data_IF_326379746716
#
_entry.id   IF_326379746716
#
_cell.length_a   1.000
_cell.length_b   1.000
_cell.length_c   1.000
_cell.angle_alpha   90.00
_cell.angle_beta   90.00
_cell.angle_gamma   90.00
#
_symmetry.space_group_name_H-M   'P 1'
#
loop_
_entity.id
_entity.type
_entity.pdbx_description
1 polymer ?
#
# COMPACT_ATOMS: atom_id res chain seq x y z
N UNK A 1 -44.99 47.42 12.69
CA UNK A 1 -43.15 47.57 12.94
C UNK A 1 -42.45 45.95 12.44
N UNK A 2 -42.55 46.25 11.14
CA UNK A 2 -42.13 44.48 10.77
C UNK A 2 -40.68 44.11 10.60
N UNK A 3 -39.62 43.53 11.23
CA UNK A 3 -38.59 43.52 11.41
C UNK A 3 -38.48 42.43 10.14
N UNK A 4 -37.49 42.93 8.97
CA UNK A 4 -37.07 42.15 8.05
C UNK A 4 -35.50 41.33 8.13
N UNK A 5 -35.35 40.01 8.72
CA UNK A 5 -34.22 39.55 8.89
C UNK A 5 -33.94 38.83 7.76
N UNK A 6 -32.66 39.45 7.44
CA UNK A 6 -32.19 38.85 6.42
C UNK A 6 -31.00 38.00 6.45
N UNK A 7 -31.61 37.01 5.79
CA UNK A 7 -30.29 35.88 5.88
C UNK A 7 -29.56 35.75 5.05
N UNK A 8 -27.98 36.40 5.52
CA UNK A 8 -26.94 36.07 4.95
C UNK A 8 -26.80 34.60 4.59
N UNK A 9 -26.76 34.41 3.46
CA UNK A 9 -26.23 32.81 2.84
C UNK A 9 -25.14 32.91 2.90
N UNK A 10 -24.15 32.31 3.45
CA UNK A 10 -22.65 32.37 3.37
C UNK A 10 -22.46 30.92 2.09
N UNK A 11 -22.25 31.25 0.89
CA UNK A 11 -21.49 30.47 0.31
C UNK A 11 -20.41 29.79 0.68
N UNK A 12 -20.41 28.82 1.23
CA UNK A 12 -18.95 27.71 1.33
C UNK A 12 -18.32 27.61 -0.55
N UNK A 13 -17.08 28.31 -0.71
CA UNK A 13 -16.75 28.11 -1.67
C UNK A 13 -15.84 26.78 -1.43
N UNK A 14 -16.44 25.12 -1.89
CA UNK A 14 -15.23 24.13 -1.79
C UNK A 14 -14.55 24.88 -2.41
N UNK A 15 -13.30 24.76 -2.12
CA UNK A 15 -12.29 25.08 -2.77
C UNK A 15 -11.27 23.23 -3.38
N UNK A 16 -12.20 22.80 -4.92
CA UNK A 16 -11.60 22.10 -5.34
C UNK A 16 -10.50 22.17 -5.40
N UNK A 17 -9.38 21.46 -4.96
CA UNK A 17 -7.81 21.77 -5.03
C UNK A 17 -8.23 20.57 -6.35
N UNK A 18 -7.33 22.45 -7.18
CA UNK A 18 -6.93 21.73 -8.67
C UNK A 18 -5.74 20.26 -8.48
N UNK A 19 -6.29 18.94 -9.03
CA UNK A 19 -5.08 18.27 -8.72
C UNK A 19 -4.91 17.53 -10.41
N UNK A 20 -3.49 17.34 -10.70
CA UNK A 20 -3.09 17.14 -11.95
C UNK A 20 -2.45 15.66 -11.75
N UNK A 21 -2.91 14.72 -12.63
CA UNK A 21 -2.29 13.20 -13.32
C UNK A 21 -0.83 13.96 -13.22
N UNK A 22 0.29 13.43 -13.09
CA UNK A 22 1.65 13.21 -13.75
C UNK A 22 2.49 12.34 -13.84
N UNK A 23 3.20 12.66 -14.92
CA UNK A 23 4.30 11.50 -15.10
C UNK A 23 5.31 12.42 -15.13
N UNK A 24 6.78 12.38 -14.29
CA UNK A 24 8.01 12.89 -14.46
C UNK A 24 9.19 12.07 -13.82
N UNK A 25 10.50 12.37 -14.29
CA UNK A 25 11.76 12.11 -13.65
C UNK A 25 11.48 12.73 -12.71
N UNK A 26 12.28 12.26 -11.72
CA UNK A 26 12.63 13.05 -10.24
C UNK A 26 14.13 12.89 -10.64
N UNK A 27 14.42 14.54 -10.39
CA UNK A 27 16.07 14.62 -10.73
C UNK A 27 16.84 14.58 -9.67
N UNK A 28 16.56 15.75 -8.74
CA UNK A 28 17.22 15.96 -7.38
C UNK A 28 15.80 15.61 -6.08
N UNK A 29 16.79 15.52 -4.64
CA UNK A 29 15.75 15.52 -3.68
C UNK A 29 16.67 16.61 -2.55
N UNK A 30 15.32 17.77 -2.12
CA UNK A 30 15.88 18.39 -1.46
C UNK A 30 15.19 18.15 -0.36
N UNK A 31 16.02 17.30 0.75
CA UNK A 31 15.66 17.38 2.43
C UNK A 31 15.21 18.55 2.93
N UNK A 32 16.37 20.14 2.87
CA UNK A 32 15.75 20.81 3.46
C UNK A 32 14.67 21.70 3.11
N UNK A 33 13.93 21.28 1.98
CA UNK A 33 13.08 21.90 1.18
C UNK A 33 12.00 21.04 1.21
N UNK A 34 12.20 19.56 1.70
CA UNK A 34 11.00 18.15 1.59
C UNK A 34 10.30 18.60 0.12
N UNK A 35 11.33 18.41 -1.11
CA UNK A 35 10.53 18.65 -2.31
C UNK A 35 11.29 17.66 -3.38
N UNK A 36 10.93 17.42 -4.19
CA UNK A 36 11.30 16.67 -5.14
C UNK A 36 11.61 18.08 -6.34
N UNK A 37 12.52 17.55 -7.32
CA UNK A 37 13.11 19.03 -8.26
C UNK A 37 12.58 17.32 -9.10
N UNK A 38 11.60 17.65 -10.04
CA UNK A 38 11.12 16.94 -11.48
C UNK A 38 11.14 17.72 -12.54
N UNK A 39 11.35 16.67 -13.42
CA UNK A 39 11.31 16.87 -15.02
C UNK A 39 9.84 16.20 -15.53
N UNK A 40 8.66 16.82 -16.16
CA UNK A 40 7.72 16.86 -15.88
C UNK A 40 7.30 16.33 -17.43
N UNK A 41 7.55 15.17 -17.63
CA UNK A 41 6.86 14.15 -18.93
C UNK A 41 5.40 13.92 -19.74
N UNK A 42 4.94 14.20 -18.93
CA UNK A 42 3.61 14.38 -19.16
C UNK A 42 2.16 15.12 -17.74
N UNK A 43 1.28 15.48 -18.18
CA UNK A 43 0.47 16.35 -17.17
C UNK A 43 -1.19 16.40 -17.70
N UNK A 44 -1.90 16.33 -16.85
CA UNK A 44 -3.24 16.12 -16.96
C UNK A 44 -3.89 17.78 -16.87
N UNK A 45 -2.78 18.60 -16.38
CA UNK A 45 -3.59 19.95 -16.21
C UNK A 45 -2.19 20.94 -16.69
N UNK A 46 -2.85 22.21 -17.50
CA UNK A 46 -2.58 23.25 -18.60
C UNK A 46 -1.27 23.48 -16.96
N UNK A 47 -1.51 23.92 -16.19
CA UNK A 47 -1.20 24.59 -15.07
C UNK A 47 0.43 24.22 -14.63
N UNK A 48 0.69 22.63 -15.19
CA UNK A 48 1.78 21.73 -14.48
C UNK A 48 2.36 21.54 -15.85
N UNK A 49 3.05 22.03 -16.15
CA UNK A 49 3.48 22.45 -18.32
C UNK A 49 4.64 20.85 -18.15
N UNK A 50 3.92 20.40 -19.38
CA UNK A 50 4.77 19.24 -19.59
C UNK A 50 6.05 19.99 -20.13
N UNK A 51 7.07 18.66 -20.13
CA UNK A 51 8.42 19.09 -20.96
C UNK A 51 9.21 20.48 -19.87
N UNK A 52 8.80 20.41 -18.61
CA UNK A 52 9.35 21.56 -17.74
C UNK A 52 10.12 20.71 -16.56
N UNK A 53 10.70 21.56 -15.55
CA UNK A 53 11.52 21.17 -14.85
C UNK A 53 10.60 22.03 -13.57
N UNK A 54 10.13 21.34 -12.45
CA UNK A 54 9.36 22.08 -11.95
C UNK A 54 10.03 21.45 -9.86
N UNK A 55 9.70 22.12 -9.12
CA UNK A 55 9.89 21.68 -7.49
C UNK A 55 8.15 21.55 -6.98
N UNK A 56 8.25 20.51 -6.57
CA UNK A 56 7.09 19.80 -5.51
C UNK A 56 7.56 19.61 -4.03
N UNK A 57 6.78 20.41 -3.42
CA UNK A 57 6.66 19.44 -1.99
C UNK A 57 5.95 17.87 -1.98
N UNK A 58 6.65 17.37 -0.85
CA UNK A 58 6.68 16.10 -0.99
C UNK A 58 6.36 15.44 0.60
N UNK A 59 5.55 14.35 0.85
CA UNK A 59 5.42 14.13 2.30
C UNK A 59 6.34 13.10 3.21
N UNK A 60 7.02 13.43 4.15
CA UNK A 60 8.16 12.36 4.77
C UNK A 60 8.75 11.35 4.48
N UNK A 61 7.60 10.14 4.46
CA UNK A 61 7.66 9.18 3.58
C UNK A 61 8.27 8.66 2.29
N UNK A 62 7.48 9.74 1.48
CA UNK A 62 7.91 9.88 -0.06
C UNK A 62 9.53 10.80 -0.25
N UNK A 63 10.05 11.36 0.77
CA UNK A 63 11.16 12.17 0.79
C UNK A 63 11.99 11.21 0.99
N UNK A 64 11.87 10.33 2.45
CA UNK A 64 12.99 8.91 2.80
C UNK A 64 12.86 8.66 1.63
N UNK A 65 12.20 7.78 0.60
CA UNK A 65 12.20 6.81 -0.22
C UNK A 65 13.24 7.66 -1.30
N UNK A 66 13.30 9.05 -1.66
CA UNK A 66 13.89 9.82 -2.48
C UNK A 66 13.66 9.69 -4.04
N UNK A 67 13.30 8.56 -4.45
CA UNK A 67 13.39 7.99 -5.89
C UNK A 67 14.12 9.16 -7.18
N UNK A 68 15.21 9.52 -6.25
CA UNK A 68 16.27 9.95 -7.65
C UNK A 68 16.78 9.13 -8.60
N UNK A 69 16.35 10.30 -9.73
CA UNK A 69 16.74 9.08 -11.18
C UNK A 69 15.34 8.27 -11.62
N UNK A 70 14.53 7.98 -10.37
CA UNK A 70 13.57 7.56 -10.93
C UNK A 70 11.84 8.11 -12.00
N UNK A 71 11.34 7.66 -12.96
CA UNK A 71 10.17 8.06 -13.43
C UNK A 71 9.48 7.32 -12.32
N UNK A 72 8.06 8.44 -12.15
CA UNK A 72 6.85 8.07 -11.38
C UNK A 72 6.39 8.72 -11.75
N UNK A 73 4.37 8.44 -11.47
CA UNK A 73 3.34 8.72 -11.28
C UNK A 73 3.02 9.33 -10.32
N UNK A 74 2.11 10.71 -10.59
CA UNK A 74 2.15 11.24 -8.80
C UNK A 74 0.40 12.23 -8.92
N UNK A 75 -0.11 12.44 -8.12
CA UNK A 75 -0.87 13.65 -8.05
C UNK A 75 -0.47 15.04 -7.61
N UNK A 76 -0.48 16.39 -8.87
CA UNK A 76 -0.27 17.47 -8.29
C UNK A 76 -0.97 17.90 -8.01
N UNK A 77 -1.22 18.34 -6.49
CA UNK A 77 -2.31 19.58 -5.50
C UNK A 77 -2.00 20.65 -5.78
N UNK A 78 -2.02 21.72 -5.04
CA UNK A 78 -1.80 22.82 -5.35
C UNK A 78 -2.43 23.80 -4.35
N UNK A 79 -1.76 23.63 -2.94
CA UNK A 79 -1.91 24.21 -1.79
C UNK A 79 -0.94 24.81 -0.47
N UNK A 80 -1.65 26.10 -0.29
CA UNK A 80 -0.13 26.58 0.72
C UNK A 80 0.60 27.23 -0.12
N UNK A 81 0.39 27.99 -1.34
CA UNK A 81 1.05 28.73 -2.21
C UNK A 81 2.06 28.11 -2.96
N UNK A 82 2.19 26.56 -3.04
CA UNK A 82 3.21 25.57 -3.74
C UNK A 82 2.10 24.43 -4.20
N UNK A 83 2.91 23.86 -5.29
CA UNK A 83 2.84 21.89 -5.60
C UNK A 83 3.20 21.36 -5.24
N UNK A 84 1.92 20.21 -4.49
CA UNK A 84 2.51 19.11 -3.96
C UNK A 84 2.19 18.36 -4.65
N UNK A 85 3.59 17.01 -4.36
CA UNK A 85 2.93 15.74 -5.31
C UNK A 85 2.35 14.70 -3.57
N UNK A 86 1.26 13.88 -4.56
CA UNK A 86 0.68 13.13 -3.13
C UNK A 86 0.68 12.04 -4.57
N UNK A 87 0.33 10.49 -3.64
CA UNK A 87 0.38 9.14 -4.56
C UNK A 87 1.32 9.16 -5.12
N UNK A 88 2.57 8.99 -4.68
CA UNK A 88 3.88 9.01 -5.62
C UNK A 88 4.07 7.84 -5.87
N UNK A 89 4.34 6.84 -6.83
CA UNK A 89 4.81 5.50 -7.40
C UNK A 89 5.73 5.86 -8.47
N UNK A 90 6.48 4.81 -8.30
CA UNK A 90 7.72 4.21 -9.14
C UNK A 90 7.18 3.86 -10.56
N UNK A 91 7.34 4.01 -11.70
CA UNK A 91 6.95 3.53 -13.00
C UNK A 91 8.13 2.67 -13.22
N UNK A 92 9.68 2.91 -12.94
CA UNK A 92 10.67 2.11 -13.32
C UNK A 92 11.61 1.50 -12.22
N UNK A 93 12.50 1.03 -12.40
CA UNK A 93 13.52 0.29 -11.54
C UNK A 93 13.54 -1.14 -11.60
N UNK A 94 14.51 -2.02 -10.87
CA UNK A 94 14.56 -3.35 -10.74
C UNK A 94 13.40 -4.26 -10.17
N UNK A 95 13.10 -5.17 -11.57
CA UNK A 95 12.05 -6.02 -11.38
C UNK A 95 10.67 -5.35 -11.85
N UNK A 96 10.41 -4.04 -12.51
CA UNK A 96 9.43 -3.01 -13.24
C UNK A 96 8.51 -3.89 -14.12
N UNK A 97 9.74 -4.36 -15.06
CA UNK A 97 8.98 -5.40 -16.56
C UNK A 97 8.31 -6.86 -15.49
N UNK A 98 9.36 -7.04 -15.15
CA UNK A 98 8.75 -8.49 -14.67
C UNK A 98 7.59 -8.50 -13.44
N UNK A 99 7.63 -7.51 -12.99
CA UNK A 99 5.89 -7.33 -11.93
C UNK A 99 5.02 -7.19 -12.89
N UNK A 100 4.74 -6.49 -14.08
CA UNK A 100 4.17 -6.41 -15.12
C UNK A 100 3.75 -7.55 -15.58
N UNK A 101 4.39 -8.70 -16.23
CA UNK A 101 4.40 -10.06 -16.53
C UNK A 101 4.00 -10.74 -15.49
N UNK A 102 4.16 -10.72 -14.40
CA UNK A 102 3.97 -11.75 -13.21
C UNK A 102 2.21 -11.51 -12.79
N UNK A 103 2.03 -10.15 -13.27
CA UNK A 103 0.54 -9.30 -12.70
C UNK A 103 0.06 -9.86 -13.89
N UNK A 104 0.67 -9.91 -15.00
CA UNK A 104 -0.84 -10.16 -16.49
C UNK A 104 -1.29 -11.73 -16.24
N UNK A 105 -0.31 -12.55 -15.87
CA UNK A 105 -0.33 -13.99 -14.76
C UNK A 105 -1.40 -13.99 -14.25
N UNK A 106 -1.26 -13.39 -13.14
CA UNK A 106 -2.47 -13.04 -11.47
C UNK A 106 -3.63 -12.65 -12.45
N UNK A 107 -3.94 -11.79 -12.99
CA UNK A 107 -4.94 -11.55 -14.30
C UNK A 107 -6.06 -12.62 -14.70
N UNK A 108 -4.91 -13.35 -15.39
CA UNK A 108 -5.33 -14.65 -16.36
C UNK A 108 -5.80 -15.55 -15.70
N UNK A 109 -5.21 -15.98 -14.38
CA UNK A 109 -5.72 -16.88 -13.46
C UNK A 109 -6.68 -16.27 -12.66
N UNK A 110 -6.90 -15.69 -12.17
CA UNK A 110 -8.11 -14.80 -11.32
C UNK A 110 -9.27 -14.92 -12.72
N UNK A 111 -9.56 -14.32 -13.51
CA UNK A 111 -10.32 -14.26 -14.49
C UNK A 111 -11.05 -15.60 -14.62
N UNK A 112 -10.26 -16.62 -14.83
CA UNK A 112 -10.46 -18.23 -14.88
C UNK A 112 -11.04 -18.63 -13.20
N UNK A 113 -10.97 -18.29 -12.67
CA UNK A 113 -11.41 -18.84 -11.34
C UNK A 113 -12.97 -18.31 -10.77
N UNK A 114 -13.65 -20.03 -10.46
CA UNK A 114 -14.86 -20.59 -9.85
C UNK A 114 -15.10 -19.12 -8.78
N UNK A 115 -16.12 -18.41 -9.00
CA UNK A 115 -16.66 -17.25 -8.28
C UNK A 115 -16.32 -17.73 -6.39
N UNK A 116 -16.90 -18.79 -5.87
CA UNK A 116 -16.23 -19.20 -4.93
C UNK A 116 -15.31 -19.71 -4.41
N UNK A 117 -13.96 -19.53 -5.33
CA UNK A 117 -12.92 -20.29 -4.83
C UNK A 117 -12.28 -19.33 -4.61
N UNK A 118 -11.51 -19.97 -3.46
CA UNK A 118 -10.27 -18.91 -2.79
C UNK A 118 -9.46 -19.74 -2.31
N UNK A 119 -7.93 -18.85 -2.16
CA UNK A 119 -6.74 -20.01 -1.15
C UNK A 119 -7.14 -20.19 0.06
N UNK A 120 -7.16 -21.99 0.30
CA UNK A 120 -7.08 -22.28 1.69
C UNK A 120 -5.84 -23.00 2.01
N UNK A 121 -6.18 -23.35 3.59
CA UNK A 121 -5.08 -24.34 4.26
C UNK A 121 -4.40 -25.25 2.95
N UNK A 122 -3.57 -25.66 2.94
CA UNK A 122 -2.76 -26.48 2.15
C UNK A 122 -2.58 -26.21 0.53
N UNK A 123 -3.35 -24.96 0.31
CA UNK A 123 -3.16 -24.47 -1.21
C UNK A 123 -1.89 -23.92 -1.43
N UNK A 124 -1.27 -23.83 -2.18
CA UNK A 124 -0.06 -22.78 -3.03
C UNK A 124 -1.29 -21.03 -2.86
N UNK A 125 -0.31 -20.23 -2.72
CA UNK A 125 -0.63 -18.95 -2.93
C UNK A 125 -0.53 -18.48 -4.45
N UNK A 126 -1.29 -17.95 -4.91
CA UNK A 126 -0.55 -16.71 -6.64
C UNK A 126 0.48 -15.95 -6.48
N UNK A 127 1.24 -15.97 -7.64
CA UNK A 127 2.56 -15.31 -7.63
C UNK A 127 2.37 -14.50 -7.87
N UNK A 128 2.34 -12.75 -7.47
CA UNK A 128 2.14 -11.41 -7.82
C UNK A 128 3.46 -10.92 -7.53
N UNK A 129 3.85 -9.91 -7.67
CA UNK A 129 4.34 -8.41 -7.75
C UNK A 129 3.89 -7.53 -7.41
N UNK A 130 4.10 -6.61 -6.19
CA UNK A 130 3.79 -5.13 -5.84
C UNK A 130 4.62 -4.49 -5.36
N UNK A 131 4.77 -3.30 -5.30
CA UNK A 131 5.39 -2.09 -4.65
C UNK A 131 5.80 -2.20 -3.06
N UNK A 132 6.39 -2.33 -2.53
CA UNK A 132 6.92 -1.95 -0.79
C UNK A 132 6.75 -0.39 -0.32
N UNK A 133 6.77 -0.15 0.62
CA UNK A 133 7.29 0.52 1.47
C UNK A 133 8.53 1.20 1.57
N UNK A 134 9.41 0.99 0.56
CA UNK A 134 10.70 1.39 0.25
C UNK A 134 10.61 1.73 -1.53
N UNK A 135 9.42 1.57 -1.96
CA UNK A 135 9.22 2.45 -3.53
C UNK A 135 10.09 0.69 -4.58
N UNK A 136 10.07 0.11 -4.12
CA UNK A 136 10.87 -1.57 -4.51
C UNK A 136 9.64 -2.37 -5.49
N UNK A 137 10.04 -3.07 -6.29
CA UNK A 137 9.18 -3.77 -6.78
C UNK A 137 9.63 -5.31 -6.17
N UNK A 138 8.79 -5.87 -5.34
CA UNK A 138 8.65 -7.01 -4.75
C UNK A 138 8.10 -7.96 -5.76
N UNK A 139 8.57 -9.02 -5.71
CA UNK A 139 7.62 -10.76 -6.10
C UNK A 139 7.33 -11.44 -5.04
N UNK A 140 6.30 -12.18 -5.18
CA UNK A 140 6.04 -12.82 -3.53
C UNK A 140 7.35 -13.82 -3.74
N UNK A 141 7.05 -14.61 -5.17
CA UNK A 141 8.44 -15.53 -5.55
C UNK A 141 9.68 -15.33 -4.74
N UNK A 142 10.04 -13.93 -4.37
CA UNK A 142 11.56 -13.37 -3.79
C UNK A 142 11.90 -14.16 -2.65
N UNK A 143 10.48 -14.29 -1.56
CA UNK A 143 10.64 -15.05 -0.23
C UNK A 143 10.16 -16.46 -0.62
N UNK A 144 10.59 -16.92 -1.60
CA UNK A 144 10.64 -18.83 -1.53
C UNK A 144 11.67 -19.27 -0.98
N UNK A 145 11.53 -20.01 0.11
CA UNK A 145 12.13 -20.49 1.20
C UNK A 145 12.52 -19.54 2.49
N UNK A 146 11.56 -19.24 2.70
CA UNK A 146 11.40 -17.96 4.12
C UNK A 146 9.62 -18.34 4.01
N UNK A 147 9.21 -19.07 5.31
CA UNK A 147 7.97 -18.70 5.63
C UNK A 147 7.71 -17.23 5.62
N UNK A 148 6.21 -16.93 5.47
CA UNK A 148 5.69 -15.40 5.78
C UNK A 148 4.43 -14.98 6.02
N UNK A 149 4.49 -14.10 7.26
CA UNK A 149 2.98 -13.67 7.98
C UNK A 149 2.09 -12.93 6.83
N UNK A 150 1.15 -13.33 6.46
CA UNK A 150 0.15 -12.55 5.31
C UNK A 150 -0.60 -11.32 5.82
N UNK A 151 -1.40 -10.54 5.69
CA UNK A 151 -2.20 -10.25 6.10
C UNK A 151 -2.78 -9.09 5.02
N UNK A 152 -3.67 -8.10 5.90
CA UNK A 152 -4.72 -6.98 4.55
C UNK A 152 -5.30 -5.88 5.85
N UNK A 153 -4.86 -5.10 5.10
CA UNK A 153 -5.35 -3.39 5.91
C UNK A 153 -5.21 -2.47 4.80
N UNK A 154 -5.89 -1.75 5.16
CA UNK A 154 -5.15 -0.08 4.50
C UNK A 154 -5.20 0.93 5.87
N UNK A 155 -4.79 2.20 5.28
CA UNK A 155 -4.12 2.94 6.41
C UNK A 155 -4.78 3.59 7.03
N UNK A 156 -6.10 4.09 6.09
CA UNK A 156 -7.35 5.42 6.94
C UNK A 156 -8.54 4.57 7.40
N UNK A 157 -8.07 3.30 8.16
CA UNK A 157 -9.04 2.17 9.10
C UNK A 157 -9.18 3.04 10.08
N UNK A 158 -10.34 3.79 10.39
CA UNK A 158 -10.61 4.31 11.80
C UNK A 158 -11.14 3.69 12.76
N UNK A 159 -11.54 2.51 12.36
CA UNK A 159 -11.71 1.21 13.38
C UNK A 159 -11.30 0.53 14.48
N UNK A 160 -10.86 0.86 15.64
CA UNK A 160 -9.86 0.15 16.39
C UNK A 160 -9.37 -0.95 16.68
N UNK A 161 -10.33 -1.72 16.29
CA UNK A 161 -10.29 -3.38 16.94
C UNK A 161 -9.91 -3.88 15.22
N UNK A 162 -10.09 -3.25 14.03
CA UNK A 162 -9.74 -3.89 12.78
C UNK A 162 -8.17 -3.78 12.17
N UNK A 163 -7.78 -3.18 11.11
CA UNK A 163 -6.30 -2.57 10.82
C UNK A 163 -5.81 -2.35 11.75
N UNK A 164 -5.82 -1.24 13.05
CA UNK A 164 -5.15 -0.82 13.63
C UNK A 164 -4.62 -1.72 14.54
N UNK A 165 -5.52 -2.65 15.56
CA UNK A 165 -5.36 -3.98 16.04
C UNK A 165 -4.70 -4.83 15.06
N UNK A 166 -5.14 -4.98 13.95
CA UNK A 166 -4.27 -5.96 13.24
C UNK A 166 -2.40 -5.55 13.19
N UNK A 167 -2.47 -4.60 12.83
CA UNK A 167 -1.41 -4.02 12.21
C UNK A 167 -0.30 -3.79 13.92
N UNK A 168 -1.03 -3.61 14.87
CA UNK A 168 -0.36 -3.68 16.63
C UNK A 168 0.39 -5.32 16.77
N UNK A 169 -0.64 -5.89 16.50
CA UNK A 169 -0.57 -7.61 16.46
C UNK A 169 1.22 -7.86 15.71
N UNK A 170 0.82 -7.51 14.17
CA UNK A 170 2.05 -7.94 13.66
C UNK A 170 3.07 -7.24 13.81
N UNK A 171 3.37 -6.34 14.47
CA UNK A 171 4.25 -5.45 14.68
C UNK A 171 4.68 -6.60 16.12
N UNK A 172 3.70 -6.41 16.94
CA UNK A 172 4.32 -7.68 18.51
C UNK A 172 4.62 -8.95 17.94
N UNK A 173 4.03 -9.31 17.03
CA UNK A 173 4.38 -11.01 16.29
C UNK A 173 5.42 -10.81 15.74
N UNK A 174 5.93 -10.15 15.50
CA UNK A 174 7.82 -9.28 14.68
C UNK A 174 8.47 -9.57 15.62
N UNK A 175 8.22 -8.98 16.96
CA UNK A 175 9.50 -8.94 17.90
C UNK A 175 9.32 -10.62 18.73
N UNK A 176 8.28 -11.13 18.88
CA UNK A 176 7.97 -12.24 19.42
C UNK A 176 8.35 -13.66 18.54
N UNK A 177 8.08 -13.17 17.11
CA UNK A 177 9.28 -14.43 16.58
C UNK A 177 10.75 -14.18 16.43
N UNK A 178 11.07 -12.86 16.31
CA UNK A 178 12.71 -12.84 16.46
C UNK A 178 13.07 -13.36 17.91
N UNK A 179 12.48 -13.36 18.90
CA UNK A 179 12.86 -13.75 19.97
C UNK A 179 12.74 -15.33 20.48
N UNK A 180 11.43 -15.95 19.77
CA UNK A 180 12.24 -17.25 19.45
C UNK A 180 12.81 -17.38 18.52
N UNK A 181 13.87 -16.93 17.98
CA UNK A 181 14.84 -17.36 17.34
C UNK A 181 14.17 -17.82 15.55
N UNK A 182 12.96 -17.53 15.54
CA UNK A 182 12.69 -17.95 13.61
C UNK A 182 13.23 -16.51 12.76
N UNK A 183 14.50 -16.24 12.44
CA UNK A 183 15.01 -15.38 12.11
C UNK A 183 14.77 -14.74 10.41
N UNK A 184 14.51 -15.88 10.39
CA UNK A 184 13.92 -16.05 8.37
C UNK A 184 12.84 -15.60 8.30
N UNK A 185 12.13 -15.62 9.23
CA UNK A 185 10.21 -15.39 9.76
C UNK A 185 10.02 -14.12 8.53
N UNK A 186 9.30 -13.81 7.57
CA UNK A 186 9.03 -12.60 7.12
C UNK A 186 7.58 -12.23 7.09
N UNK A 187 7.20 -11.04 7.09
CA UNK A 187 6.30 -10.21 7.49
C UNK A 187 5.38 -9.41 6.43
N UNK A 188 4.27 -9.80 5.71
CA UNK A 188 3.36 -9.02 4.30
C UNK A 188 2.51 -8.49 5.00
N UNK A 189 2.19 -7.36 4.44
CA UNK A 189 0.70 -6.64 4.51
C UNK A 189 0.53 -6.15 3.28
N UNK A 190 -0.53 -6.44 2.82
CA UNK A 190 -1.16 -6.03 1.49
C UNK A 190 -2.30 -4.70 1.91
N UNK A 191 -2.05 -3.86 1.30
CA UNK A 191 -3.12 -2.19 1.30
C UNK A 191 -3.79 -2.84 -0.08
N UNK A 192 -5.03 -2.53 0.27
CA UNK A 192 -6.26 -2.79 -0.33
C UNK A 192 -7.22 -1.38 -0.26
N UNK A 193 -6.55 -0.50 -0.41
CA UNK A 193 -6.57 0.95 -0.44
C UNK A 193 -5.75 1.52 -1.66
N UNK A 194 -5.23 0.92 -2.84
CA UNK A 194 -4.11 1.70 -3.71
C UNK A 194 -4.17 3.04 -3.78
N UNK A 195 -5.15 3.32 -4.35
CA UNK A 195 -5.52 5.28 -4.59
C UNK A 195 -5.07 5.85 -3.57
N UNK A 196 -4.89 5.27 -2.07
CA UNK A 196 -4.56 6.22 -1.29
C UNK A 196 -3.20 6.04 -0.54
N UNK A 197 -2.93 4.47 -0.49
CA UNK A 197 -1.95 3.66 0.40
C UNK A 197 -0.58 3.75 -0.85
N UNK A 198 0.02 5.29 -1.25
CA UNK A 198 1.45 4.73 -1.63
C UNK A 198 2.81 4.54 -1.21
N UNK A 199 3.53 3.99 -1.35
CA UNK A 199 4.92 3.69 -0.42
C UNK A 199 5.31 4.65 0.56
N UNK A 200 5.05 5.83 -0.04
CA UNK A 200 5.47 6.55 1.05
C UNK A 200 4.75 6.97 2.44
N UNK A 201 3.54 6.64 1.87
CA UNK A 201 2.21 6.39 3.19
C UNK A 201 2.53 5.11 3.62
N UNK A 202 2.88 3.96 2.84
CA UNK A 202 3.15 3.06 3.70
C UNK A 202 4.16 2.93 4.58
N UNK A 203 5.15 3.67 4.50
CA UNK A 203 6.44 3.87 5.04
C UNK A 203 6.11 4.53 6.28
N UNK A 204 5.54 5.80 5.96
CA UNK A 204 5.31 6.48 7.49
C UNK A 204 4.19 5.34 8.31
N UNK A 205 3.26 4.61 7.62
CA UNK A 205 2.64 3.70 8.73
C UNK A 205 2.79 3.20 9.10
N UNK A 206 4.55 2.10 8.20
CA UNK A 206 5.15 1.09 9.22
C UNK A 206 6.13 1.52 10.33
N UNK A 207 6.77 2.63 10.46
CA UNK A 207 7.36 3.70 11.37
C UNK A 207 6.25 4.18 12.27
N UNK A 208 5.37 4.52 12.21
CA UNK A 208 4.14 4.61 13.00
C UNK A 208 3.77 3.02 14.12
N UNK A 209 3.64 2.37 13.43
CA UNK A 209 4.00 0.78 14.32
C UNK A 209 4.87 -0.09 14.81
N UNK A 210 6.29 0.87 14.46
CA UNK A 210 7.42 0.22 14.94
C UNK A 210 8.15 -1.02 14.38
N UNK A 211 7.78 -1.18 13.01
CA UNK A 211 7.74 -1.86 12.28
C UNK A 211 9.31 -2.33 11.85
N UNK A 212 10.12 -3.81 11.65
CA UNK A 212 10.95 -3.56 11.91
C UNK A 212 11.49 -3.58 10.07
N UNK A 213 11.94 -2.83 9.36
CA UNK A 213 12.08 -2.86 7.64
C UNK A 213 12.85 -4.02 7.53
N UNK A 214 13.72 -4.88 8.20
CA UNK A 214 14.55 -5.60 7.57
C UNK A 214 13.85 -7.36 7.59
N UNK A 215 12.59 -7.27 7.99
CA UNK A 215 11.97 -8.59 7.25
C UNK A 215 10.25 -8.56 7.40
N UNK A 216 10.04 -6.50 7.19
CA UNK A 216 8.19 -6.25 7.31
C UNK A 216 8.09 -5.99 5.45
N UNK A 217 7.50 -6.51 5.10
CA UNK A 217 6.64 -5.17 3.60
C UNK A 217 5.38 -4.99 3.56
N UNK A 218 5.47 -3.87 3.19
CA UNK A 218 4.22 -3.63 3.38
C UNK A 218 3.87 -2.94 1.63
N UNK A 219 2.79 -3.71 1.14
CA UNK A 219 2.80 -3.17 -0.38
C UNK A 219 1.29 -3.24 -0.51
N UNK A 220 1.71 -2.11 -1.46
CA UNK A 220 0.64 -1.84 -2.81
C UNK A 220 0.78 -1.39 -4.17
N UNK A 221 0.28 -1.37 -5.27
CA UNK A 221 0.65 -0.98 -6.56
C UNK A 221 -1.14 -0.75 -7.15
N UNK A 222 -0.78 -1.21 -8.52
CA UNK A 222 -2.38 -1.31 -9.34
C UNK A 222 -3.52 -1.74 -8.78
N UNK A 223 -4.55 -0.91 -8.60
CA UNK A 223 -5.53 -1.26 -8.11
C UNK A 223 -6.60 -2.66 -8.40
N UNK A 224 -6.14 -3.05 -9.79
CA UNK A 224 -6.58 -4.17 -10.51
C UNK A 224 -5.25 -5.57 -10.12
N UNK A 225 -4.20 -4.60 -9.52
CA UNK A 225 -3.61 -5.95 -9.08
C UNK A 225 -4.36 -6.66 -7.54
N UNK A 226 -4.21 -5.14 -6.73
CA UNK A 226 -5.26 -5.78 -5.41
C UNK A 226 -6.02 -6.40 -5.58
N UNK A 227 -7.35 -5.44 -6.30
CA UNK A 227 -8.65 -6.75 -7.01
C UNK A 227 -8.33 -8.32 -7.28
N UNK A 228 -7.60 -8.23 -8.11
CA UNK A 228 -7.39 -9.95 -8.22
C UNK A 228 -6.81 -10.34 -6.85
N UNK A 229 -6.10 -9.74 -5.78
CA UNK A 229 -4.98 -10.74 -4.78
C UNK A 229 -6.43 -10.35 -4.02
N UNK A 230 -7.11 -9.34 -3.48
CA UNK A 230 -8.20 -9.70 -2.67
C UNK A 230 -9.40 -10.90 -3.24
N UNK A 231 -9.78 -11.00 -4.56
CA UNK A 231 -10.23 -12.15 -4.87
C UNK A 231 -9.94 -13.57 -4.95
N UNK A 232 -8.05 -13.66 -5.03
CA UNK A 232 -7.82 -14.71 -4.90
C UNK A 232 -7.67 -15.34 -3.24
N UNK A 233 -7.34 -14.20 -2.36
CA UNK A 233 -7.13 -14.48 -0.68
C UNK A 233 -9.19 -14.41 -0.40
N UNK A 234 -10.07 -14.38 -1.10
CA UNK A 234 -11.20 -14.25 -0.12
C UNK A 234 -11.54 -13.47 0.52
N UNK A 235 -11.06 -12.31 0.15
CA UNK A 235 -11.32 -10.78 0.91
C UNK A 235 -12.43 -10.14 0.13
N UNK A 236 -13.44 -10.35 1.10
CA UNK A 236 -14.31 -9.15 0.18
C UNK A 236 -14.50 -7.75 0.93
N UNK A 237 -14.78 -6.54 0.24
CA UNK A 237 -14.35 -5.02 0.20
C UNK A 237 -15.64 -4.39 -0.09
N UNK A 238 -16.20 -3.56 0.45
CA UNK A 238 -17.54 -2.85 0.49
C UNK A 238 -17.76 -1.47 0.45
N UNK A 239 -17.06 -0.75 -0.36
CA UNK A 239 -17.31 0.85 -0.15
C UNK A 239 -18.52 1.47 0.22
N UNK A 240 -18.56 2.11 1.66
CA UNK A 240 -19.89 2.55 2.36
C UNK A 240 -19.50 4.00 2.96
N UNK A 241 -20.25 5.27 3.25
CA UNK A 241 -19.95 6.13 3.54
C UNK A 241 -18.12 6.86 3.60
N UNK A 242 -17.65 6.34 2.59
CA UNK A 242 -16.11 7.19 2.35
C UNK A 242 -15.36 6.28 3.45
N UNK A 243 -15.56 5.16 4.01
CA UNK A 243 -14.84 4.13 4.23
C UNK A 243 -14.89 2.51 3.59
N UNK A 244 -13.97 2.28 3.76
CA UNK A 244 -14.10 0.46 3.17
C UNK A 244 -14.56 -0.99 4.01
N UNK A 245 -15.99 -1.40 4.08
CA UNK A 245 -16.23 -2.40 4.96
C UNK A 245 -15.52 -3.67 4.10
N UNK A 246 -14.97 -4.38 5.03
CA UNK A 246 -14.22 -5.29 4.77
C UNK A 246 -13.84 -6.60 5.39
N UNK A 247 -13.91 -8.22 4.77
CA UNK A 247 -13.74 -9.12 5.49
C UNK A 247 -12.11 -8.89 5.79
N UNK A 248 -11.68 -9.88 7.04
CA UNK A 248 -10.12 -9.87 7.21
C UNK A 248 -9.56 -11.48 7.45
N UNK A 249 -8.24 -12.05 6.50
CA UNK A 249 -8.00 -12.78 7.15
C UNK A 249 -6.27 -12.42 7.07
N UNK A 250 -5.64 -13.28 8.04
CA UNK A 250 -4.16 -13.57 8.44
C UNK A 250 -3.57 -15.06 8.33
N UNK A 251 -2.81 -14.77 7.25
CA UNK A 251 -2.25 -16.38 6.81
C UNK A 251 -0.86 -16.48 7.04
N UNK A 252 -0.39 -17.86 7.46
CA UNK A 252 0.93 -18.36 7.81
C UNK A 252 1.49 -18.96 6.37
N UNK A 253 2.41 -18.55 5.18
CA UNK A 253 2.68 -19.37 4.66
C UNK A 253 3.97 -20.33 4.36
N UNK A 254 3.82 -21.10 4.46
CA UNK A 254 5.20 -22.26 4.20
C UNK A 254 6.57 -21.91 3.42
N UNK A 255 7.69 -22.42 3.81
CA UNK A 255 8.89 -22.43 2.64
C UNK A 255 8.81 -22.68 1.10
N UNK A 256 7.69 -23.21 0.94
CA UNK A 256 6.96 -24.00 0.08
C UNK A 256 5.94 -22.75 -1.20
N UNK A 257 5.34 -21.49 -0.05
CA UNK A 257 4.32 -21.28 -0.83
C UNK A 257 2.94 -21.54 -0.09
N UNK A 258 3.01 -22.48 0.42
CA UNK A 258 1.46 -23.43 0.90
C UNK A 258 1.27 -22.64 2.11
N UNK A 259 0.06 -22.36 2.04
CA UNK A 259 -0.58 -21.70 3.40
C UNK A 259 -0.79 -22.61 4.59
N UNK A 260 0.48 -22.84 5.09
CA UNK A 260 0.20 -23.30 6.82
C UNK A 260 -1.03 -23.36 7.46
N UNK A 261 -1.33 -22.24 7.76
CA UNK A 261 -2.49 -21.70 8.44
C UNK A 261 -2.77 -20.67 7.99
N UNK A 262 -4.58 -20.60 8.27
CA UNK A 262 -5.28 -19.64 7.84
C UNK A 262 -6.18 -19.12 8.98
N UNK A 263 -6.53 -17.55 9.52
CA UNK A 263 -7.25 -17.26 10.68
C UNK A 263 -8.29 -16.30 9.75
N UNK A 264 -9.31 -16.40 9.90
CA UNK A 264 -10.51 -15.97 9.48
C UNK A 264 -10.30 -14.40 10.74
N UNK A 265 -11.01 -13.05 10.50
CA UNK A 265 -11.60 -11.97 11.16
C UNK A 265 -10.79 -11.60 11.71
N UNK A 266 -10.82 -11.01 12.96
CA UNK A 266 -9.82 -9.82 13.36
C UNK A 266 -9.59 -10.64 15.14
N UNK A 267 -9.92 -11.61 15.80
CA UNK A 267 -9.31 -12.25 16.92
C UNK A 267 -8.23 -13.11 16.48
N UNK A 268 -7.19 -13.24 15.71
CA UNK A 268 -6.37 -13.81 15.90
C UNK A 268 -5.07 -13.41 17.18
N UNK A 269 -4.74 -14.49 17.64
CA UNK A 269 -3.84 -13.90 18.69
C UNK A 269 -1.96 -14.14 18.03
N UNK A 270 -1.08 -13.66 19.13
CA UNK A 270 0.13 -13.72 18.77
C UNK A 270 0.67 -15.54 18.44
N UNK A 271 0.40 -16.04 19.88
CA UNK A 271 0.57 -17.48 20.26
C UNK A 271 0.10 -18.29 19.28
N UNK A 272 -1.41 -18.36 18.63
CA UNK A 272 -1.52 -18.96 17.74
C UNK A 272 -0.67 -19.07 16.34
N UNK A 273 -0.49 -17.62 15.83
CA UNK A 273 0.84 -17.51 14.80
C UNK A 273 1.86 -17.61 15.06
N UNK A 274 2.85 -17.77 16.31
CA UNK A 274 4.05 -18.22 17.09
C UNK A 274 4.28 -19.86 17.10
N UNK A 275 2.70 -20.47 17.76
CA UNK A 275 2.90 -22.06 17.74
C UNK A 275 2.58 -22.62 16.02
N UNK A 276 2.17 -22.04 15.21
CA UNK A 276 2.21 -22.51 14.00
C UNK A 276 3.11 -22.37 13.48
N UNK A 277 3.93 -21.15 13.68
CA UNK A 277 5.07 -21.18 13.12
C UNK A 277 6.43 -21.76 13.62
N UNK A 278 5.91 -22.48 14.63
CA UNK A 278 7.18 -22.98 15.42
C UNK A 278 7.29 -24.95 15.15
N UNK A 279 6.02 -24.93 13.99
CA UNK A 279 5.59 -26.20 13.32
C UNK A 279 6.07 -25.97 12.26
N UNK A 280 6.81 -24.90 11.67
CA UNK A 280 7.36 -24.71 10.18
C UNK A 280 8.72 -26.31 9.96
#
# INVERSE_FOLDING_TARGET
MHLFFTCSLIWFFAFVADAAQIKGRVLDVIPGDRSFEVNVIASSAEKVAESTTQFFRVGTGDLAIGYKGRTIRANAVYYGDKWHLEQIFPLDGLGAKAARDVNRQLRQETATMSRRKYVKHGEYIPNFAMIDQNGEFLQIRQLQGKPFILNFIFTRCTVPKMCPASSKRMSVLQDTIRDAGLNDLQFVTISFDPDFDSPGILRQYAEGYSMEPENFHLLTGDSSVVDDLLRQFGILTMEEDGTINHTMATLLVDRNGRVAYRKEGTTWTIEEFLEASLKL
#
